data_IF_543119897547
#
_entry.id   IF_543119897547
#
_cell.length_a   1.000
_cell.length_b   1.000
_cell.length_c   1.000
_cell.angle_alpha   90.00
_cell.angle_beta   90.00
_cell.angle_gamma   90.00
#
_symmetry.space_group_name_H-M   'P 1'
#
loop_
_entity.id
_entity.type
_entity.pdbx_description
1 polymer ?
#
# COMPACT_ATOMS: atom_id res chain seq x y z
N UNK A 1 13.13 -18.91 1.46
CA UNK A 1 13.03 -17.36 1.39
C UNK A 1 13.11 -16.87 2.80
N UNK A 2 14.24 -16.17 3.10
CA UNK A 2 14.82 -14.89 3.90
C UNK A 2 13.32 -14.55 4.47
N UNK A 3 13.61 -14.55 6.08
CA UNK A 3 12.08 -13.49 6.45
C UNK A 3 12.37 -12.06 6.13
N UNK A 4 13.13 -12.04 5.53
CA UNK A 4 13.33 -10.22 5.09
C UNK A 4 12.16 -10.13 3.61
N UNK A 5 12.84 -11.41 3.20
CA UNK A 5 12.02 -11.62 1.61
C UNK A 5 10.82 -11.84 1.59
N UNK A 6 9.89 -12.81 2.78
CA UNK A 6 8.89 -12.85 2.79
C UNK A 6 8.00 -11.44 3.02
N UNK A 7 8.47 -10.49 4.22
CA UNK A 7 7.97 -9.07 4.23
C UNK A 7 7.94 -8.49 2.81
N UNK A 8 9.16 -8.50 2.44
CA UNK A 8 9.03 -7.61 1.02
C UNK A 8 7.68 -7.96 0.24
N UNK A 9 7.70 -9.47 0.03
CA UNK A 9 6.39 -10.06 -1.10
C UNK A 9 4.86 -9.78 -0.31
N UNK A 10 5.13 -9.68 1.13
CA UNK A 10 3.66 -9.40 1.76
C UNK A 10 3.43 -7.95 1.29
N UNK A 11 4.73 -7.17 1.67
CA UNK A 11 4.10 -5.61 1.55
C UNK A 11 3.87 -5.19 0.02
N UNK A 12 4.65 -6.21 -1.15
CA UNK A 12 4.36 -5.90 -2.26
C UNK A 12 2.69 -6.10 -2.44
N UNK A 13 2.75 -7.38 -2.44
CA UNK A 13 0.66 -7.39 -2.12
C UNK A 13 0.29 -6.57 -1.66
N UNK A 14 0.71 -5.99 -0.49
CA UNK A 14 -0.36 -4.60 0.34
C UNK A 14 -0.30 -3.38 -0.25
N UNK A 15 0.66 -3.06 -1.16
CA UNK A 15 0.88 -2.10 -2.11
C UNK A 15 -0.64 -2.36 -3.25
N UNK A 16 -0.74 -3.31 -3.82
CA UNK A 16 -1.18 -3.43 -4.63
C UNK A 16 -3.00 -3.12 -3.75
N UNK A 17 -3.23 -3.89 -2.50
CA UNK A 17 -4.04 -3.77 -1.84
C UNK A 17 -4.20 -2.43 -1.64
N UNK A 18 -3.63 -1.46 -1.10
CA UNK A 18 -3.58 -0.24 -0.74
C UNK A 18 -3.82 0.62 -1.99
N UNK A 19 -3.40 0.66 -3.07
CA UNK A 19 -4.12 0.88 -4.38
C UNK A 19 -5.38 0.78 -4.91
N UNK A 20 -6.01 -0.07 -4.28
CA UNK A 20 -7.29 -0.66 -4.60
C UNK A 20 -8.19 0.28 -2.97
N UNK A 21 -7.69 0.47 -1.79
CA UNK A 21 -8.43 1.09 -1.06
C UNK A 21 -8.16 2.19 -1.32
N UNK A 22 -7.27 2.76 -1.76
CA UNK A 22 -7.30 4.66 -1.83
C UNK A 22 -7.91 4.78 -3.05
N UNK A 23 -8.13 4.38 -3.91
CA UNK A 23 -8.79 4.49 -4.98
C UNK A 23 -10.52 4.29 -4.66
N UNK A 24 -10.80 3.50 -4.14
CA UNK A 24 -12.37 3.70 -3.57
C UNK A 24 -12.72 4.69 -2.66
N UNK A 25 -11.69 4.80 -2.07
CA UNK A 25 -11.29 6.59 -1.01
C UNK A 25 -11.42 7.20 -1.76
N UNK A 26 -11.12 7.61 -2.84
CA UNK A 26 -11.30 8.61 -3.46
C UNK A 26 -12.61 8.95 -4.27
N UNK A 27 -12.98 7.67 -4.96
CA UNK A 27 -13.38 7.46 -6.06
C UNK A 27 -15.19 7.14 -5.71
N UNK A 28 -14.68 6.30 -4.49
CA UNK A 28 -16.30 5.69 -4.37
C UNK A 28 -16.85 6.43 -3.14
N UNK A 29 -15.80 6.89 -2.50
CA UNK A 29 -16.63 7.68 -1.17
C UNK A 29 -16.47 9.16 -1.33
N UNK A 30 -16.18 9.55 -2.86
CA UNK A 30 -15.88 10.99 -2.88
C UNK A 30 -14.72 11.76 -2.31
N UNK A 31 -13.97 11.24 -1.46
CA UNK A 31 -12.85 12.14 -0.51
C UNK A 31 -12.02 12.51 -1.48
N UNK A 32 -11.30 13.97 -0.83
CA UNK A 32 -10.01 14.60 -1.49
C UNK A 32 -9.07 13.58 -1.95
N UNK A 33 -8.73 13.69 -2.66
CA UNK A 33 -7.33 12.35 -3.00
C UNK A 33 -6.62 12.87 -1.79
N UNK A 34 -5.52 13.81 -0.99
CA UNK A 34 -4.69 14.21 -0.28
C UNK A 34 -5.26 12.88 1.09
N UNK A 35 -6.94 12.86 1.40
CA UNK A 35 -7.08 12.35 2.38
C UNK A 35 -6.88 10.61 1.67
N UNK A 36 -7.51 10.05 0.65
CA UNK A 36 -6.98 8.92 -0.07
C UNK A 36 -5.63 8.55 0.12
N UNK A 37 -3.94 9.64 0.04
CA UNK A 37 -3.16 9.42 0.22
C UNK A 37 -2.67 9.38 1.69
N UNK A 38 -2.86 10.07 2.75
CA UNK A 38 -2.89 9.75 4.09
C UNK A 38 -3.44 8.73 4.25
N UNK A 39 -4.58 8.06 3.93
CA UNK A 39 -4.81 6.81 4.52
C UNK A 39 -4.35 5.72 4.16
N UNK A 40 -3.19 5.28 2.77
CA UNK A 40 -2.19 4.76 2.41
C UNK A 40 -1.05 4.60 3.28
N UNK A 41 -0.51 6.28 3.44
CA UNK A 41 0.50 6.11 4.83
C UNK A 41 0.06 5.18 5.99
N UNK A 42 -0.97 5.39 6.13
CA UNK A 42 -1.73 4.84 7.83
C UNK A 42 -1.71 3.60 7.53
N UNK A 43 -1.79 3.03 6.80
CA UNK A 43 -2.26 1.52 6.38
C UNK A 43 -0.72 0.92 6.19
N UNK A 44 0.15 1.61 5.54
CA UNK A 44 1.62 1.06 5.48
C UNK A 44 2.46 0.98 6.76
N UNK A 45 2.02 2.39 7.62
CA UNK A 45 2.64 2.23 8.76
C UNK A 45 1.69 0.76 9.89
N UNK A 46 0.71 0.51 9.84
CA UNK A 46 -0.19 -0.32 10.65
C UNK A 46 0.65 -2.13 9.76
N UNK A 47 0.49 -1.91 8.72
CA UNK A 47 0.95 -3.11 8.23
C UNK A 47 2.57 -3.30 8.54
N UNK A 48 3.68 -2.42 8.44
CA UNK A 48 4.69 -2.54 9.15
C UNK A 48 4.74 -3.28 10.32
N UNK A 49 4.17 -2.34 11.32
CA UNK A 49 3.90 -2.72 12.44
C UNK A 49 3.06 -4.33 12.88
N UNK A 50 2.22 -5.01 12.20
CA UNK A 50 2.00 -6.52 12.37
C UNK A 50 3.16 -7.17 11.03
N UNK A 51 3.37 -6.67 10.56
CA UNK A 51 4.60 -7.74 9.90
C UNK A 51 5.81 -8.24 10.84
N UNK A 52 6.28 -7.32 11.73
CA UNK A 52 7.18 -6.94 12.53
C UNK A 52 6.81 -8.07 13.61
N UNK A 53 5.55 -7.73 13.75
CA UNK A 53 5.35 -8.65 14.82
C UNK A 53 5.30 -10.43 14.56
N UNK A 54 4.42 -10.44 13.45
CA UNK A 54 4.11 -11.56 12.72
C UNK A 54 5.54 -12.22 12.62
N UNK A 55 6.56 -11.85 12.12
CA UNK A 55 7.96 -11.97 11.45
C UNK A 55 8.83 -12.06 12.67
N UNK A 56 8.79 -11.93 14.01
CA UNK A 56 9.83 -11.60 14.82
C UNK A 56 11.19 -10.52 14.61
N UNK A 57 10.76 -9.14 13.61
CA UNK A 57 11.49 -8.79 13.28
C UNK A 57 11.66 -6.95 14.03
N UNK A 58 12.64 -6.42 14.00
CA UNK A 58 12.79 -5.39 14.40
C UNK A 58 12.37 -4.43 13.53
N UNK A 59 11.34 -3.33 14.29
CA UNK A 59 10.25 -2.52 13.51
C UNK A 59 11.54 -1.65 12.57
N UNK A 60 12.72 -1.29 12.84
CA UNK A 60 13.27 -0.29 11.94
C UNK A 60 13.88 -0.77 10.63
N UNK A 61 14.20 -1.83 11.21
CA UNK A 61 14.42 -2.82 9.64
C UNK A 61 13.05 -3.36 9.10
N UNK A 62 11.90 -3.45 9.26
CA UNK A 62 10.61 -4.18 8.78
C UNK A 62 10.04 -3.01 7.92
N UNK A 63 10.48 -1.57 8.70
CA UNK A 63 9.53 -0.38 7.96
C UNK A 63 10.45 -0.22 6.82
N UNK A 64 11.99 -0.42 6.62
CA UNK A 64 12.29 -0.16 5.60
C UNK A 64 12.58 -2.05 4.38
N UNK A 65 12.28 -2.61 5.01
CA UNK A 65 12.24 -3.81 4.11
C UNK A 65 11.04 -3.39 3.18
N UNK A 66 11.15 -3.37 2.05
CA UNK A 66 9.90 -3.58 0.86
C UNK A 66 9.03 -2.55 0.57
N UNK A 67 9.86 -1.29 1.15
CA UNK A 67 9.18 0.36 1.29
C UNK A 67 8.93 0.42 -0.71
N UNK A 68 10.20 0.10 -0.73
CA UNK A 68 10.28 1.28 -2.49
C UNK A 68 9.16 0.16 -3.16
N UNK A 69 9.10 -1.46 -3.11
CA UNK A 69 8.06 -2.18 -3.51
C UNK A 69 6.58 -2.00 -3.16
N UNK A 70 6.11 -1.29 -2.10
CA UNK A 70 4.86 -1.33 -1.71
C UNK A 70 4.56 0.10 -2.47
N UNK A 71 5.56 1.03 -1.90
CA UNK A 71 5.50 2.55 -2.62
C UNK A 71 4.80 2.67 -3.85
N UNK A 72 5.76 1.80 -5.22
CA UNK A 72 5.32 1.66 -5.91
C UNK A 72 4.61 1.30 -6.70
N UNK A 73 4.12 -0.03 -5.70
CA UNK A 73 2.81 -0.71 -6.44
C UNK A 73 1.74 -0.07 -6.06
N UNK A 74 1.68 0.86 -5.16
CA UNK A 74 0.42 1.56 -4.77
C UNK A 74 0.29 2.62 -5.15
N UNK A 75 0.87 3.54 -5.51
CA UNK A 75 0.97 4.51 -6.51
C UNK A 75 1.06 4.15 -7.79
N UNK A 76 1.24 3.00 -8.53
CA UNK A 76 1.28 2.75 -9.76
C UNK A 76 -0.43 1.84 -9.91
N UNK A 77 -1.18 0.89 -9.08
CA UNK A 77 -2.35 0.87 -8.88
C UNK A 77 -2.77 2.17 -8.60
N UNK A 78 -3.31 2.74 -7.20
CA UNK A 78 -4.13 4.42 -7.55
C UNK A 78 -3.99 5.15 -8.73
N UNK A 79 -2.62 4.88 -9.41
CA UNK A 79 -3.07 6.01 -10.56
C UNK A 79 -3.90 5.68 -11.84
N UNK A 80 -3.15 4.17 -11.99
CA UNK A 80 -4.08 3.16 -13.20
C UNK A 80 -5.30 3.45 -12.61
N UNK A 81 -5.79 2.98 -11.60
CA UNK A 81 -7.47 2.60 -11.35
C UNK A 81 -8.22 4.59 -11.55
N UNK A 82 -7.70 5.27 -10.90
CA UNK A 82 -8.29 6.79 -11.33
C UNK A 82 -8.10 6.79 -12.71
N UNK A 83 -7.00 6.55 -13.27
CA UNK A 83 -7.00 7.16 -14.91
C UNK A 83 -8.49 6.29 -15.59
N UNK A 84 -8.20 5.35 -14.99
CA UNK A 84 -9.22 4.45 -15.74
C UNK A 84 -10.73 4.67 -15.51
N UNK A 85 -10.84 5.05 -14.40
CA UNK A 85 -12.42 5.31 -13.70
C UNK A 85 -12.64 6.49 -14.45
N UNK A 86 -11.72 7.62 -14.44
CA UNK A 86 -12.00 9.25 -14.95
C UNK A 86 -11.93 8.70 -17.17
N UNK A 87 -11.63 8.30 -17.38
CA UNK A 87 -12.30 7.61 -19.08
C UNK A 87 -12.97 6.71 -19.01
N UNK A 88 -13.75 6.53 -18.11
CA UNK A 88 -15.11 5.47 -17.96
C UNK A 88 -15.09 4.10 -18.55
N UNK A 89 -13.48 3.62 -18.46
CA UNK A 89 -13.17 2.18 -18.79
C UNK A 89 -13.57 1.39 -17.36
N UNK A 90 -13.63 1.81 -16.00
CA UNK A 90 -14.38 1.42 -15.06
C UNK A 90 -14.97 2.29 -14.53
#
# INVERSE_FOLDING_TARGET
MKQSEKVYWIKALLGLATGLITFYIQSGLGLQGELALMSGTVLYIGYSEVTAKMFGLERDRTIKVGMGAFLFLWMLTWTLLNTMGSYGWI
#
